data_IF_125075460674
#
_entry.id   IF_125075460674
#
_cell.length_a   1.000
_cell.length_b   1.000
_cell.length_c   1.000
_cell.angle_alpha   90.00
_cell.angle_beta   90.00
_cell.angle_gamma   90.00
#
_symmetry.space_group_name_H-M   'P 1'
#
loop_
_entity.id
_entity.type
_entity.pdbx_description
1 polymer ?
#
# COMPACT_ATOMS: atom_id res chain seq x y z
N UNK A 1 13.59 3.32 -50.58
CA UNK A 1 13.73 2.56 -49.57
C UNK A 1 12.80 1.51 -49.38
N UNK A 2 13.15 0.28 -49.70
CA UNK A 2 11.81 -0.79 -49.75
C UNK A 2 12.13 -1.72 -48.64
N UNK A 3 10.74 -2.02 -48.03
CA UNK A 3 10.70 -3.26 -46.75
C UNK A 3 11.14 -4.44 -47.48
N UNK A 4 11.90 -5.30 -46.75
CA UNK A 4 12.53 -6.61 -47.22
C UNK A 4 10.93 -7.26 -46.10
N UNK A 5 10.50 -8.18 -46.46
CA UNK A 5 9.61 -9.30 -46.07
C UNK A 5 10.17 -10.91 -45.32
N UNK A 6 10.38 -10.99 -43.99
CA UNK A 6 10.94 -12.01 -43.29
C UNK A 6 9.98 -13.00 -43.48
N UNK A 7 11.09 -14.46 -43.83
CA UNK A 7 10.83 -15.69 -44.36
C UNK A 7 10.44 -16.52 -42.85
N UNK A 8 9.01 -16.51 -42.42
CA UNK A 8 8.64 -17.45 -41.50
C UNK A 8 7.58 -18.61 -41.78
N UNK A 9 8.03 -19.96 -42.12
CA UNK A 9 7.66 -20.85 -42.66
C UNK A 9 7.03 -21.44 -41.78
N UNK A 10 5.41 -21.71 -42.18
CA UNK A 10 4.31 -22.30 -41.46
C UNK A 10 5.15 -24.04 -41.67
N UNK A 11 5.24 -24.35 -40.93
CA UNK A 11 5.46 -26.00 -40.69
C UNK A 11 4.48 -26.31 -40.07
N UNK A 12 3.13 -26.88 -41.25
CA UNK A 12 2.20 -27.79 -40.50
C UNK A 12 1.81 -28.91 -40.42
N UNK A 13 2.08 -29.82 -38.83
CA UNK A 13 2.02 -30.92 -38.59
C UNK A 13 0.87 -31.87 -38.67
N UNK A 14 1.03 -32.33 -39.59
CA UNK A 14 -0.01 -32.94 -39.36
C UNK A 14 -0.03 -34.91 -39.05
N UNK A 15 -0.75 -34.66 -37.94
CA UNK A 15 -0.14 -35.94 -36.69
C UNK A 15 -1.78 -36.90 -37.60
N UNK A 16 -0.90 -37.47 -37.92
CA UNK A 16 -2.10 -38.72 -38.34
C UNK A 16 -2.47 -40.01 -36.78
N UNK A 17 -4.04 -40.15 -36.63
CA UNK A 17 -4.55 -41.01 -35.95
C UNK A 17 -3.86 -41.86 -35.12
N UNK A 18 -3.59 -42.40 -34.41
CA UNK A 18 -3.54 -43.66 -33.56
C UNK A 18 -5.05 -43.94 -33.14
N UNK A 19 -5.59 -44.87 -33.34
CA UNK A 19 -6.83 -45.07 -32.91
C UNK A 19 -6.62 -46.37 -31.85
N UNK A 20 -6.37 -46.08 -30.66
CA UNK A 20 -5.42 -46.63 -29.61
C UNK A 20 -7.42 -46.88 -28.54
N UNK A 21 -8.02 -48.25 -29.41
CA UNK A 21 -9.32 -48.89 -28.70
C UNK A 21 -9.10 -48.65 -27.36
N UNK A 22 -8.88 -47.90 -26.46
CA UNK A 22 -9.29 -48.17 -24.71
C UNK A 22 -10.64 -48.54 -24.52
N UNK A 23 -10.70 -50.48 -23.99
CA UNK A 23 -11.27 -50.66 -23.46
C UNK A 23 -12.15 -49.62 -22.14
N UNK A 24 -13.60 -49.65 -22.64
CA UNK A 24 -14.44 -49.17 -20.77
C UNK A 24 -14.65 -49.73 -20.03
N UNK A 25 -13.38 -49.98 -18.92
CA UNK A 25 -13.52 -50.65 -17.71
C UNK A 25 -14.86 -49.55 -17.49
N UNK A 26 -15.94 -50.22 -16.95
CA UNK A 26 -16.81 -49.01 -16.07
C UNK A 26 -16.71 -49.46 -14.78
N UNK A 27 -15.55 -48.67 -14.77
CA UNK A 27 -15.76 -48.13 -12.94
C UNK A 27 -16.48 -46.65 -12.18
N UNK A 28 -17.56 -47.31 -12.39
CA UNK A 28 -18.93 -46.05 -11.64
C UNK A 28 -19.60 -45.97 -10.73
N UNK A 29 -18.57 -46.17 -9.86
CA UNK A 29 -18.51 -45.17 -8.54
C UNK A 29 -17.42 -44.34 -8.09
N UNK A 30 -16.39 -44.34 -8.94
CA UNK A 30 -15.23 -43.91 -7.86
C UNK A 30 -14.65 -42.46 -8.80
N UNK A 31 -15.48 -42.06 -10.24
CA UNK A 31 -14.99 -40.87 -10.63
C UNK A 31 -15.49 -39.87 -10.13
N UNK A 32 -17.18 -40.16 -9.54
CA UNK A 32 -17.84 -38.91 -9.24
C UNK A 32 -17.06 -38.52 -8.23
N UNK A 33 -16.40 -39.13 -7.32
CA UNK A 33 -15.43 -38.03 -6.20
C UNK A 33 -14.88 -37.72 -6.44
N UNK A 34 -13.88 -37.45 -7.63
CA UNK A 34 -12.44 -36.83 -8.02
C UNK A 34 -13.06 -35.40 -8.67
N UNK A 35 -14.38 -35.72 -9.91
CA UNK A 35 -14.94 -33.97 -9.89
C UNK A 35 -15.28 -33.42 -8.93
N UNK A 36 -16.19 -34.34 -7.93
CA UNK A 36 -16.52 -33.37 -6.91
C UNK A 36 -15.79 -32.61 -6.23
N UNK A 37 -14.32 -33.53 -5.64
CA UNK A 37 -13.44 -33.09 -4.93
C UNK A 37 -12.62 -31.98 -5.60
N UNK A 38 -12.29 -31.91 -7.17
CA UNK A 38 -11.48 -30.61 -7.89
C UNK A 38 -12.41 -29.59 -7.84
N UNK A 39 -14.04 -29.88 -7.48
CA UNK A 39 -14.67 -28.26 -7.71
C UNK A 39 -14.73 -27.62 -6.36
N UNK A 40 -14.60 -28.50 -5.19
CA UNK A 40 -14.27 -27.75 -4.13
C UNK A 40 -13.27 -27.19 -3.47
N UNK A 41 -11.82 -27.04 -4.79
CA UNK A 41 -10.96 -26.19 -4.51
C UNK A 41 -10.83 -25.40 -4.60
N UNK A 42 -11.98 -24.53 -5.97
CA UNK A 42 -12.13 -23.08 -6.70
C UNK A 42 -13.05 -22.71 -5.16
N UNK A 43 -13.79 -23.36 -4.53
CA UNK A 43 -14.72 -22.74 -3.46
C UNK A 43 -14.28 -22.08 -2.10
N UNK A 44 -13.72 -23.26 -2.03
CA UNK A 44 -12.63 -23.25 -0.39
C UNK A 44 -12.07 -20.99 -0.17
N UNK A 45 -11.41 -21.06 -1.04
CA UNK A 45 -10.72 -19.60 -0.62
C UNK A 45 -11.78 -18.14 -0.47
N UNK A 46 -12.79 -18.15 -0.83
CA UNK A 46 -13.82 -17.27 -0.78
C UNK A 46 -14.33 -17.33 0.95
N UNK A 47 -14.28 -17.89 1.46
CA UNK A 47 -14.86 -18.21 3.06
C UNK A 47 -14.10 -18.11 4.01
N UNK A 48 -12.75 -18.42 3.87
CA UNK A 48 -11.78 -18.36 4.92
C UNK A 48 -11.35 -16.62 4.78
N UNK A 49 -11.51 -15.85 3.85
CA UNK A 49 -11.26 -14.59 4.21
C UNK A 49 -12.11 -13.29 5.06
N UNK A 50 -13.18 -14.15 5.12
CA UNK A 50 -13.95 -13.19 6.34
C UNK A 50 -13.64 -13.95 7.91
N UNK A 51 -13.53 -14.42 8.16
CA UNK A 51 -13.09 -15.32 9.66
C UNK A 51 -12.01 -14.86 9.88
N UNK A 52 -10.49 -14.15 9.13
CA UNK A 52 -9.48 -13.39 9.92
C UNK A 52 -10.14 -12.07 9.88
N UNK A 53 -10.63 -11.81 11.09
CA UNK A 53 -10.74 -10.03 11.36
C UNK A 53 -9.66 -9.42 11.56
N UNK A 54 -9.48 -8.53 10.76
CA UNK A 54 -8.34 -7.42 10.66
C UNK A 54 -8.35 -7.31 12.20
N UNK A 55 -7.47 -7.00 13.08
CA UNK A 55 -7.70 -6.38 14.20
C UNK A 55 -7.63 -4.98 14.29
N UNK A 56 -8.46 -4.78 14.01
CA UNK A 56 -8.68 -3.27 14.19
C UNK A 56 -8.61 -2.40 15.68
N UNK A 57 -7.62 -1.16 16.10
CA UNK A 57 -7.42 -0.93 17.18
C UNK A 57 -8.38 0.91 16.89
N UNK A 58 -8.25 1.11 18.06
CA UNK A 58 -9.63 2.68 17.97
C UNK A 58 -8.01 3.72 18.80
N UNK A 59 -7.80 4.85 18.42
CA UNK A 59 -7.20 5.53 18.77
C UNK A 59 -7.66 6.46 19.93
N UNK A 60 -6.94 6.27 21.09
CA UNK A 60 -6.92 7.31 22.07
C UNK A 60 -6.43 8.76 21.71
N UNK A 61 -6.60 9.50 22.43
CA UNK A 61 -6.25 10.87 22.82
C UNK A 61 -4.87 10.31 22.74
N UNK A 62 -3.93 11.57 22.21
CA UNK A 62 -2.71 11.25 21.73
C UNK A 62 -1.85 10.22 21.48
N UNK A 63 -2.37 9.23 21.17
CA UNK A 63 -2.20 7.91 20.65
C UNK A 63 -0.93 8.32 19.35
N UNK A 64 0.30 7.86 19.75
CA UNK A 64 1.00 8.16 18.68
C UNK A 64 1.65 6.93 17.80
N UNK A 65 1.91 7.66 16.19
CA UNK A 65 1.98 6.35 15.27
C UNK A 65 3.34 6.71 14.84
N UNK A 66 4.17 6.03 14.48
CA UNK A 66 5.12 5.46 13.61
C UNK A 66 5.58 4.96 13.09
N UNK A 67 5.68 5.66 11.35
CA UNK A 67 6.20 4.86 10.18
C UNK A 67 7.48 4.85 9.47
N UNK A 68 8.20 4.69 8.74
CA UNK A 68 9.38 4.05 8.51
C UNK A 68 9.49 4.12 7.45
N UNK A 69 10.43 4.32 6.43
CA UNK A 69 10.68 4.06 5.29
C UNK A 69 12.60 4.59 4.90
N UNK A 70 12.95 3.51 4.65
CA UNK A 70 14.18 3.43 4.30
C UNK A 70 15.26 3.35 5.54
N UNK A 71 16.13 4.89 5.63
CA UNK A 71 17.01 4.83 6.96
C UNK A 71 15.89 5.98 7.73
N UNK A 72 14.65 6.92 7.58
CA UNK A 72 14.13 7.63 8.23
C UNK A 72 12.86 7.18 8.97
N UNK A 73 12.55 7.83 9.94
CA UNK A 73 11.30 7.30 10.92
C UNK A 73 10.68 8.94 10.94
N UNK A 74 9.31 8.95 10.75
CA UNK A 74 8.38 9.64 11.27
C UNK A 74 7.01 9.29 12.07
N UNK A 75 6.79 10.46 12.98
CA UNK A 75 6.02 9.78 13.91
C UNK A 75 5.20 10.87 14.21
N UNK A 76 3.58 10.79 14.11
CA UNK A 76 2.58 12.13 14.78
C UNK A 76 1.03 11.22 15.38
N UNK A 77 0.50 12.42 15.86
CA UNK A 77 -0.60 11.93 16.64
C UNK A 77 -1.39 11.52 16.03
N UNK A 78 -1.91 10.20 15.93
CA UNK A 78 -3.10 9.84 15.27
C UNK A 78 -4.05 10.76 15.35
N UNK A 79 -5.59 10.66 14.89
CA UNK A 79 -6.60 11.57 14.88
C UNK A 79 -6.98 10.83 16.29
N UNK A 80 -7.79 11.56 17.19
CA UNK A 80 -8.89 10.80 18.50
C UNK A 80 -9.78 10.08 18.01
N UNK A 81 -10.00 8.61 18.24
CA UNK A 81 -11.75 8.12 17.67
C UNK A 81 -11.79 7.39 16.62
N UNK A 82 -10.60 7.38 15.92
CA UNK A 82 -10.14 6.91 14.85
C UNK A 82 -9.62 5.44 14.67
N UNK A 83 -10.28 4.45 13.80
CA UNK A 83 -9.72 2.91 13.69
C UNK A 83 -8.38 3.24 12.59
N UNK A 84 -7.64 2.19 13.09
CA UNK A 84 -6.59 1.77 12.27
C UNK A 84 -6.11 0.37 12.46
N UNK A 85 -5.66 -0.29 11.35
CA UNK A 85 -5.44 -1.43 10.89
C UNK A 85 -4.42 -1.90 12.21
N UNK A 86 -4.45 -3.08 12.81
CA UNK A 86 -2.98 -3.53 13.73
C UNK A 86 -2.03 -4.14 12.55
N UNK A 87 -2.39 -4.65 11.46
CA UNK A 87 -1.38 -4.99 10.35
C UNK A 87 -1.37 -3.65 9.56
N UNK A 88 -0.88 -3.05 8.94
CA UNK A 88 0.15 -1.74 9.04
C UNK A 88 1.21 -2.05 8.18
N UNK A 89 1.94 -1.24 6.44
CA UNK A 89 2.85 -1.31 5.92
C UNK A 89 3.81 -0.53 6.92
N UNK A 90 4.79 -0.47 7.25
CA UNK A 90 5.80 -0.16 7.89
C UNK A 90 5.78 1.43 7.58
N UNK A 91 5.48 1.58 6.39
CA UNK A 91 5.75 3.54 5.45
C UNK A 91 4.44 4.22 5.38
N UNK A 92 3.55 3.49 5.70
CA UNK A 92 2.13 4.17 5.80
C UNK A 92 1.28 3.31 6.87
N UNK A 93 -0.02 4.77 7.56
CA UNK A 93 -0.95 4.59 8.21
C UNK A 93 -2.34 4.69 7.61
N UNK A 94 -3.46 3.95 7.62
CA UNK A 94 -4.49 4.81 7.66
C UNK A 94 -5.69 4.62 8.56
N UNK A 95 -6.43 5.29 8.72
CA UNK A 95 -7.46 5.96 9.76
C UNK A 95 -8.72 5.79 9.13
N UNK A 96 -9.80 5.06 9.68
CA UNK A 96 -11.10 5.42 8.97
C UNK A 96 -11.72 5.65 9.99
N UNK A 97 -12.94 6.02 10.22
CA UNK A 97 -13.96 6.61 11.01
C UNK A 97 -15.38 6.96 9.99
N UNK A 98 -16.30 6.29 10.17
CA UNK A 98 -17.26 6.39 9.19
C UNK A 98 -16.99 5.99 7.30
N UNK A 99 -17.65 6.97 7.09
CA UNK A 99 -16.87 7.17 5.65
C UNK A 99 -16.07 7.75 5.27
N UNK A 100 -14.99 8.56 6.50
CA UNK A 100 -14.02 8.91 5.76
C UNK A 100 -12.81 8.26 6.20
N UNK A 101 -11.54 8.44 5.64
CA UNK A 101 -10.42 8.23 5.54
C UNK A 101 -9.47 9.23 5.66
N UNK A 102 -7.91 9.03 6.37
CA UNK A 102 -6.24 9.45 6.47
C UNK A 102 -6.20 8.88 6.27
N UNK A 103 -4.77 8.86 5.46
CA UNK A 103 -3.61 8.08 5.02
C UNK A 103 -2.29 8.95 4.82
N UNK A 104 -1.90 8.49 5.76
CA UNK A 104 -0.14 8.91 5.99
C UNK A 104 0.45 7.96 5.55
N UNK A 105 1.85 8.74 4.25
CA UNK A 105 2.52 7.85 3.88
C UNK A 105 3.94 8.29 3.91
N UNK A 106 4.91 7.55 4.19
CA UNK A 106 6.19 8.14 4.41
C UNK A 106 7.53 7.16 2.97
N UNK A 107 8.21 8.19 2.47
CA UNK A 107 8.78 8.28 1.31
C UNK A 107 10.34 8.75 1.67
N UNK A 108 11.53 7.97 1.94
CA UNK A 108 12.60 7.81 2.66
C UNK A 108 13.69 8.17 1.17
N UNK A 109 14.63 8.26 1.52
CA UNK A 109 15.87 8.29 0.44
C UNK A 109 15.51 9.45 -0.84
N UNK A 110 15.10 10.58 -0.14
CA UNK A 110 14.80 11.39 -1.47
C UNK A 110 16.16 12.56 -1.41
N UNK A 111 16.30 12.65 -2.81
CA UNK A 111 17.29 13.69 -3.68
C UNK A 111 16.62 14.43 -4.17
N UNK A 112 15.56 14.91 -4.72
CA UNK A 112 14.73 15.90 -5.68
C UNK A 112 13.61 15.67 -5.06
N UNK A 113 13.32 16.76 -4.07
CA UNK A 113 11.62 17.11 -3.42
C UNK A 113 10.62 16.93 -4.67
N UNK A 114 10.97 17.94 -5.31
CA UNK A 114 10.24 18.52 -6.39
C UNK A 114 10.13 17.27 -7.55
N UNK A 115 10.66 16.50 -8.01
CA UNK A 115 11.04 15.27 -8.45
C UNK A 115 10.03 14.14 -7.60
N UNK A 116 10.17 13.94 -6.17
CA UNK A 116 9.13 13.14 -5.21
C UNK A 116 8.10 13.71 -5.14
N UNK A 117 7.78 15.31 -4.94
CA UNK A 117 6.34 15.45 -4.85
C UNK A 117 5.19 15.01 -6.21
N UNK A 118 6.19 15.38 -7.22
CA UNK A 118 5.13 14.25 -8.73
C UNK A 118 5.27 13.12 -9.29
N UNK A 119 6.50 12.28 -8.36
CA UNK A 119 5.96 11.18 -8.40
C UNK A 119 5.12 10.25 -7.30
N UNK A 120 4.78 10.99 -6.26
CA UNK A 120 3.72 10.67 -5.75
C UNK A 120 2.47 10.89 -5.63
N UNK A 121 2.50 11.99 -6.46
CA UNK A 121 0.88 12.78 -7.47
C UNK A 121 0.82 11.65 -8.26
N UNK A 122 1.64 11.19 -9.32
CA UNK A 122 1.47 9.66 -10.08
C UNK A 122 0.96 8.74 -9.15
N UNK A 123 1.55 8.12 -8.08
CA UNK A 123 1.27 7.54 -7.13
C UNK A 123 -0.42 7.27 -6.88
N UNK A 124 -0.36 8.51 -6.51
CA UNK A 124 -2.29 8.68 -6.00
C UNK A 124 -3.27 8.00 -6.76
N UNK A 125 -2.75 9.03 -8.43
CA UNK A 125 -3.80 8.66 -9.13
C UNK A 125 -3.45 7.31 -9.87
N UNK A 126 -2.75 6.50 -9.79
CA UNK A 126 -2.69 4.57 -9.88
C UNK A 126 -3.79 4.34 -8.73
N UNK A 127 -3.23 4.62 -7.19
CA UNK A 127 -4.14 4.29 -6.28
C UNK A 127 -5.95 4.48 -6.54
N UNK A 128 -5.91 5.57 -7.90
CA UNK A 128 -7.27 5.54 -7.98
C UNK A 128 -7.50 7.40 -7.63
N UNK A 129 -6.72 7.88 -7.09
CA UNK A 129 -7.12 9.19 -6.77
C UNK A 129 -6.47 10.48 -7.22
N UNK A 130 -7.48 11.01 -7.87
CA UNK A 130 -6.79 12.43 -8.46
C UNK A 130 -6.33 13.44 -7.42
N UNK A 131 -5.14 13.87 -7.92
CA UNK A 131 -4.59 14.80 -6.67
C UNK A 131 -4.48 15.86 -7.74
N UNK A 132 -4.65 17.51 -7.45
CA UNK A 132 -4.41 18.53 -7.72
C UNK A 132 -3.30 19.24 -6.97
N UNK A 133 -2.15 19.74 -7.02
CA UNK A 133 -1.97 20.98 -6.36
C UNK A 133 -2.23 22.13 -6.30
N UNK A 134 -2.63 22.44 -4.63
CA UNK A 134 -2.76 24.03 -4.61
C UNK A 134 -2.12 25.01 -4.35
N UNK A 135 -1.83 26.49 -4.71
CA UNK A 135 -1.02 27.60 -4.11
C UNK A 135 -0.40 27.25 -3.11
N UNK A 136 -0.86 26.69 -1.73
CA UNK A 136 -0.70 26.67 -0.48
C UNK A 136 -0.11 25.81 -0.13
N UNK A 137 0.98 27.06 0.51
CA UNK A 137 2.04 26.18 1.29
C UNK A 137 1.91 25.33 2.30
N UNK A 138 1.96 24.18 2.69
CA UNK A 138 1.48 23.51 4.39
C UNK A 138 2.76 23.55 4.71
N UNK A 139 3.02 23.91 6.02
CA UNK A 139 4.12 23.61 6.90
C UNK A 139 3.20 22.70 7.68
N UNK A 140 4.47 21.94 8.36
CA UNK A 140 3.98 21.02 9.92
C UNK A 140 5.67 21.25 10.89
N UNK A 141 5.58 19.78 11.26
CA UNK A 141 6.19 19.89 12.58
C UNK A 141 7.76 19.76 11.99
N UNK A 142 8.74 18.82 12.69
CA UNK A 142 10.36 19.19 12.33
C UNK A 142 10.69 19.69 10.95
N UNK A 143 10.26 20.53 10.59
CA UNK A 143 10.36 21.47 9.57
C UNK A 143 9.78 21.06 8.44
N UNK A 144 8.85 20.03 7.76
CA UNK A 144 7.88 19.78 7.27
C UNK A 144 7.70 21.04 6.35
N UNK A 145 7.75 21.04 5.13
CA UNK A 145 6.86 22.25 4.16
C UNK A 145 7.02 21.69 3.03
N UNK A 146 5.86 22.18 2.17
CA UNK A 146 5.26 21.59 0.98
C UNK A 146 4.17 21.93 0.29
N UNK A 147 3.59 21.44 -0.54
CA UNK A 147 2.17 21.95 -1.58
C UNK A 147 1.04 21.15 -0.69
N UNK A 148 -0.54 22.00 -0.32
CA UNK A 148 -1.64 21.34 -0.22
C UNK A 148 -1.68 21.23 -1.70
N UNK A 149 -2.53 20.18 -1.79
CA UNK A 149 -3.46 19.45 -2.63
C UNK A 149 -5.17 19.28 -2.59
N UNK A 150 -5.63 19.27 -3.47
CA UNK A 150 -6.79 18.80 -3.57
C UNK A 150 -6.79 17.25 -3.95
N UNK A 151 -7.36 16.08 -3.05
CA UNK A 151 -7.73 14.91 -3.53
C UNK A 151 -9.18 14.38 -3.93
N UNK A 152 -9.75 13.39 -5.18
CA UNK A 152 -10.93 13.07 -5.14
C UNK A 152 -10.55 11.59 -5.73
N UNK A 153 -11.22 10.48 -5.05
CA UNK A 153 -11.15 9.20 -5.32
C UNK A 153 -12.93 9.10 -6.04
N UNK A 154 -13.00 9.29 -7.23
CA UNK A 154 -13.60 9.34 -7.76
C UNK A 154 -14.97 7.71 -7.59
N UNK A 155 -13.93 6.64 -7.68
CA UNK A 155 -14.96 4.92 -7.47
C UNK A 155 -15.81 5.06 -5.99
N UNK A 156 -15.43 6.25 -5.09
CA UNK A 156 -15.64 6.04 -3.88
C UNK A 156 -16.88 7.43 -3.79
N UNK A 157 -16.55 8.10 -4.56
CA UNK A 157 -17.87 9.64 -4.52
C UNK A 157 -16.77 10.52 -3.22
N UNK A 158 -15.62 10.22 -2.90
CA UNK A 158 -14.88 10.87 -1.61
C UNK A 158 -14.23 12.25 -2.51
N UNK A 159 -13.97 13.20 -1.59
CA UNK A 159 -12.99 14.38 -1.81
C UNK A 159 -12.77 14.63 -0.45
N UNK A 160 -11.48 15.39 -1.11
CA UNK A 160 -10.96 16.20 0.61
C UNK A 160 -9.63 16.64 0.40
N UNK A 161 -8.62 17.25 1.63
CA UNK A 161 -7.09 17.75 1.55
C UNK A 161 -6.55 17.14 1.41
N UNK A 162 -5.01 17.40 0.91
CA UNK A 162 -4.16 16.39 1.11
C UNK A 162 -2.96 17.83 1.04
N UNK A 163 -1.43 17.07 1.62
CA UNK A 163 -0.87 17.66 1.68
C UNK A 163 0.45 16.88 1.04
N UNK A 164 1.99 17.01 0.62
CA UNK A 164 2.61 16.20 0.34
C UNK A 164 3.95 17.47 0.92
N UNK A 165 4.34 17.22 2.03
CA UNK A 165 5.36 17.84 2.51
C UNK A 165 6.95 16.88 2.40
N UNK A 166 7.89 17.62 2.63
CA UNK A 166 9.20 17.75 2.69
C UNK A 166 10.38 17.82 3.77
N UNK A 167 10.77 17.54 4.21
CA UNK A 167 12.15 17.68 5.33
C UNK A 167 13.49 16.70 5.13
N UNK A 168 14.59 17.46 4.40
CA UNK A 168 15.96 16.65 4.30
C UNK A 168 15.49 15.60 3.42
N UNK A 169 15.56 14.24 3.63
CA UNK A 169 15.68 13.18 2.47
C UNK A 169 14.08 12.29 2.70
N UNK A 170 13.30 13.56 3.18
CA UNK A 170 11.93 12.78 3.61
C UNK A 170 10.99 13.18 2.84
N UNK A 171 9.96 12.66 2.20
CA UNK A 171 8.71 13.22 2.14
C UNK A 171 7.46 12.37 2.27
N UNK A 172 6.44 13.14 3.00
CA UNK A 172 5.27 12.51 3.81
C UNK A 172 4.02 13.15 3.18
N UNK A 173 3.58 12.72 2.56
CA UNK A 173 1.69 12.82 1.86
C UNK A 173 0.72 12.45 2.93
N UNK A 174 -0.08 13.14 3.46
CA UNK A 174 -1.21 12.84 3.68
C UNK A 174 -2.43 13.54 3.02
N UNK A 175 -3.11 12.20 3.24
CA UNK A 175 -4.31 12.09 2.54
C UNK A 175 -5.74 12.37 3.47
N UNK A 176 -6.66 12.88 3.16
CA UNK A 176 -8.23 13.18 4.07
C UNK A 176 -9.23 12.66 3.10
N UNK A 177 -10.16 12.04 3.21
CA UNK A 177 -11.16 11.82 2.11
C UNK A 177 -12.51 11.34 3.06
N UNK A 178 -13.51 12.05 2.47
CA UNK A 178 -14.82 12.13 3.12
C UNK A 178 -16.16 12.11 2.13
N UNK A 179 -17.07 11.88 2.33
CA UNK A 179 -18.16 12.19 1.13
C UNK A 179 -18.54 13.40 0.64
N UNK A 180 -17.82 14.65 1.43
CA UNK A 180 -17.89 15.94 0.83
C UNK A 180 -16.50 16.44 1.41
N UNK A 181 -16.21 17.77 0.84
CA UNK A 181 -14.48 18.62 1.30
C UNK A 181 -14.89 18.59 2.77
N UNK A 182 -15.92 18.98 3.40
CA UNK A 182 -16.03 19.53 4.58
C UNK A 182 -16.46 18.58 5.64
N UNK A 183 -16.49 17.52 4.81
CA UNK A 183 -16.75 16.61 6.20
C UNK A 183 -15.39 15.35 6.34
N UNK A 184 -14.19 15.98 5.31
CA UNK A 184 -13.07 15.24 5.25
C UNK A 184 -12.26 16.09 6.73
N UNK A 185 -11.54 15.16 7.14
CA UNK A 185 -10.64 15.46 8.34
C UNK A 185 -9.67 16.66 8.05
N UNK A 186 -9.34 17.77 9.21
CA UNK A 186 -8.28 18.66 9.05
C UNK A 186 -6.65 18.31 9.34
N UNK A 187 -6.46 18.31 7.90
CA UNK A 187 -4.61 17.68 8.31
C UNK A 187 -4.12 18.52 8.77
N UNK A 188 -4.61 19.82 9.02
CA UNK A 188 -3.01 20.52 9.96
C UNK A 188 -2.70 20.11 11.10
N UNK A 189 -3.49 19.52 12.21
CA UNK A 189 -2.89 19.12 13.63
C UNK A 189 -2.39 17.77 13.57
N UNK A 190 -2.65 16.91 12.08
CA UNK A 190 -1.44 15.65 11.93
C UNK A 190 -0.15 16.37 11.08
N UNK A 191 -0.05 17.68 10.27
CA UNK A 191 1.33 18.08 9.73
C UNK A 191 1.54 18.21 11.17
N UNK A 192 1.30 19.70 11.74
CA UNK A 192 1.79 20.12 13.22
C UNK A 192 2.77 19.34 14.35
N UNK A 193 1.94 17.89 14.37
CA UNK A 193 2.19 16.81 14.88
C UNK A 193 3.58 16.09 14.53
N UNK A 194 3.76 16.25 13.37
CA UNK A 194 4.95 15.90 12.51
C UNK A 194 6.13 15.79 13.50
N UNK A 195 7.04 14.66 13.91
CA UNK A 195 7.96 14.88 13.63
C UNK A 195 9.20 13.46 13.67
N UNK A 196 10.59 13.85 13.27
CA UNK A 196 11.43 13.12 12.64
C UNK A 196 12.28 12.45 14.02
N UNK A 197 12.19 11.05 13.69
CA UNK A 197 13.39 10.28 14.12
C UNK A 197 14.37 9.81 13.58
N UNK A 198 15.59 9.71 14.07
CA UNK A 198 16.42 9.05 13.38
C UNK A 198 16.53 7.74 13.58
N UNK A 199 16.36 6.54 13.03
CA UNK A 199 16.73 5.01 13.04
C UNK A 199 18.08 4.93 13.41
N UNK A 200 18.16 4.81 14.38
CA UNK A 200 19.34 4.39 15.15
C UNK A 200 19.24 3.18 14.84
N UNK A 201 19.75 2.42 13.72
CA UNK A 201 20.10 0.99 13.47
C UNK A 201 21.10 0.89 14.65
N UNK A 202 21.15 1.21 16.18
CA UNK A 202 21.60 0.52 17.13
C UNK A 202 22.15 -1.36 16.53
N UNK A 203 23.45 -1.36 15.81
CA UNK A 203 24.11 -2.50 15.64
C UNK A 203 24.20 -2.84 16.75
N UNK A 204 23.86 -3.93 17.72
CA UNK A 204 24.06 -4.71 18.39
C UNK A 204 25.58 -5.07 18.32
N UNK A 205 26.59 -4.63 19.03
CA UNK A 205 27.61 -5.02 18.62
C UNK A 205 28.05 -6.04 20.20
N UNK A 206 26.87 -7.55 19.69
CA UNK A 206 27.99 -8.40 19.73
C UNK A 206 28.86 -8.59 20.69
N UNK A 207 29.37 -8.78 22.30
CA UNK A 207 30.49 -8.93 22.50
C UNK A 207 31.62 -10.07 22.18
N UNK A 208 32.18 -9.67 21.60
CA UNK A 208 33.20 -10.54 20.91
C UNK A 208 33.90 -11.16 22.72
N UNK A 209 33.18 -12.38 23.16
CA UNK A 209 33.39 -13.35 23.90
C UNK A 209 34.75 -14.24 23.18
N UNK A 210 36.12 -13.51 23.16
CA UNK A 210 37.15 -14.06 23.72
C UNK A 210 37.78 -14.33 24.87
N UNK A 211 37.26 -15.95 25.64
CA UNK A 211 37.68 -16.29 26.55
C UNK A 211 39.01 -17.24 25.99
N UNK A 212 40.02 -16.81 25.96
CA UNK A 212 41.59 -17.41 25.92
C UNK A 212 41.41 -17.31 27.42
N UNK A 213 41.56 -18.57 28.22
CA UNK A 213 42.72 -18.96 29.28
C UNK A 213 42.46 -20.37 29.07
N UNK A 214 44.00 -20.98 28.85
CA UNK A 214 44.93 -21.20 29.64
C UNK A 214 45.32 -22.42 30.44
#
# INVERSE_FOLDING_TARGET
>A
MAPKPSPWARTRSTISHASSQVRSVRHWPLAGAIVLGLCATWLIPQGVSAMVGTHEKTTGANDTVTIAAADSTVSFTAPEGWTFPTSRKASAATFTKGDRTVSVELVGGVTDASAAQQRRKAALERDGISASFTDQTRRGGAGFTGKGCIAVKPTANTVGDCAVVTSGSQVVSIVSLGPNQASAYDIQPLLDSLYTGTTNTQNDSRPSDNQEAK
#
